data_IF_316951891342
#
_entry.id   IF_316951891342
#
_cell.length_a   1.000
_cell.length_b   1.000
_cell.length_c   1.000
_cell.angle_alpha   90.00
_cell.angle_beta   90.00
_cell.angle_gamma   90.00
#
_symmetry.space_group_name_H-M   'P 1'
#
loop_
_entity.id
_entity.type
_entity.pdbx_description
1 polymer ?
#
# COMPACT_ATOMS: atom_id res chain seq x y z
N UNK A 1 -26.91 3.62 -0.50
CA UNK A 1 -26.48 3.91 -2.14
C UNK A 1 -26.10 5.63 -1.84
N UNK A 2 -24.90 5.83 -2.18
CA UNK A 2 -24.17 7.52 -2.05
C UNK A 2 -23.68 7.22 -2.76
N UNK A 3 -24.10 8.46 -4.01
CA UNK A 3 -24.32 8.70 -5.11
C UNK A 3 -22.57 10.24 -5.07
N UNK A 4 -22.14 10.76 -5.40
CA UNK A 4 -21.12 11.63 -5.30
C UNK A 4 -20.83 12.65 -6.68
N UNK A 5 -20.95 13.85 -6.90
CA UNK A 5 -21.16 14.90 -8.44
C UNK A 5 -19.69 14.86 -8.67
N UNK A 6 -19.97 14.85 -10.30
CA UNK A 6 -18.61 14.92 -10.55
C UNK A 6 -18.07 15.78 -10.87
N UNK A 7 -16.01 15.88 -10.87
CA UNK A 7 -15.39 16.45 -11.06
C UNK A 7 -14.48 16.36 -11.71
N UNK A 8 -13.98 16.38 -12.85
CA UNK A 8 -12.89 16.27 -14.13
C UNK A 8 -11.58 16.56 -13.59
N UNK A 9 -10.78 15.31 -13.89
CA UNK A 9 -8.90 15.34 -13.67
C UNK A 9 -8.35 15.13 -14.79
N UNK A 10 -7.59 16.06 -15.72
CA UNK A 10 -6.77 16.18 -17.17
C UNK A 10 -5.29 15.64 -16.28
N UNK A 11 -4.38 15.14 -17.45
CA UNK A 11 -3.43 14.61 -16.82
C UNK A 11 -1.94 15.29 -17.70
N UNK A 12 -1.60 16.32 -16.23
CA UNK A 12 -0.38 16.63 -16.59
C UNK A 12 -0.05 17.15 -15.01
N UNK A 13 1.73 17.00 -14.95
CA UNK A 13 2.70 16.98 -13.96
C UNK A 13 2.41 16.30 -12.90
N UNK A 14 3.68 14.95 -13.05
CA UNK A 14 3.78 14.21 -11.52
C UNK A 14 5.11 15.26 -10.84
N UNK A 15 3.85 15.91 -9.93
CA UNK A 15 4.65 16.47 -8.31
C UNK A 15 3.56 15.91 -7.73
N UNK A 16 4.15 15.41 -6.69
CA UNK A 16 3.90 15.16 -5.29
C UNK A 16 2.84 14.89 -4.41
N UNK A 17 1.66 15.55 -5.16
CA UNK A 17 0.67 15.80 -4.34
C UNK A 17 -0.75 14.93 -4.96
N UNK A 18 -1.03 13.51 -4.02
CA UNK A 18 -2.42 13.16 -3.39
C UNK A 18 -2.90 13.05 -4.63
N UNK A 19 -4.07 11.64 -4.95
CA UNK A 19 -4.80 11.50 -5.97
C UNK A 19 -6.20 11.54 -4.83
N UNK A 20 -7.80 12.30 -5.25
CA UNK A 20 -8.82 12.21 -4.98
C UNK A 20 -9.28 10.36 -4.46
N UNK A 21 -10.14 10.31 -3.75
CA UNK A 21 -10.80 9.25 -3.42
C UNK A 21 -11.72 9.50 -4.74
N UNK A 22 -11.65 8.18 -5.70
CA UNK A 22 -12.58 7.98 -6.65
C UNK A 22 -13.70 6.93 -6.44
N UNK A 23 -14.47 7.74 -6.89
CA UNK A 23 -16.26 7.09 -6.75
C UNK A 23 -16.43 5.86 -7.98
N UNK A 24 -16.40 4.54 -7.39
CA UNK A 24 -16.71 3.03 -8.01
C UNK A 24 -17.15 3.12 -8.88
N UNK A 25 -17.99 4.12 -10.06
CA UNK A 25 -18.85 3.91 -10.96
C UNK A 25 -18.64 4.84 -12.49
N UNK A 26 -17.00 5.24 -12.72
CA UNK A 26 -16.21 5.47 -13.37
C UNK A 26 -14.72 5.29 -13.68
N UNK A 27 -13.93 4.26 -12.90
CA UNK A 27 -12.66 4.24 -12.80
C UNK A 27 -11.84 3.77 -14.40
N UNK A 28 -12.22 4.91 -15.37
CA UNK A 28 -11.01 4.30 -16.36
C UNK A 28 -9.72 4.52 -16.09
N UNK A 29 -9.03 3.75 -15.69
CA UNK A 29 -7.51 3.44 -15.26
C UNK A 29 -6.93 3.57 -16.82
N UNK A 30 -5.79 4.44 -16.89
CA UNK A 30 -4.83 4.56 -17.79
C UNK A 30 -4.10 3.27 -17.51
N UNK A 31 -4.17 2.38 -18.56
CA UNK A 31 -3.46 0.99 -18.39
C UNK A 31 -1.87 1.07 -18.62
N UNK A 32 -2.11 2.12 -19.32
CA UNK A 32 -0.60 2.44 -20.05
C UNK A 32 0.30 3.61 -19.29
N UNK A 33 0.22 3.57 -17.44
CA UNK A 33 1.11 4.35 -16.64
C UNK A 33 2.42 3.61 -16.65
N UNK A 34 3.48 4.09 -16.48
CA UNK A 34 4.49 3.40 -15.98
C UNK A 34 4.44 2.37 -14.71
N UNK A 35 5.37 1.58 -14.61
CA UNK A 35 5.39 0.62 -12.91
C UNK A 35 5.73 1.76 -12.11
N UNK A 36 6.39 2.71 -12.10
CA UNK A 36 7.08 3.45 -11.17
C UNK A 36 5.48 4.31 -10.54
N UNK A 37 4.81 4.40 -11.67
CA UNK A 37 3.09 5.66 -11.33
C UNK A 37 2.52 4.43 -10.97
N UNK A 38 2.12 3.33 -11.32
CA UNK A 38 1.78 2.30 -10.48
C UNK A 38 1.76 1.84 -8.56
N UNK A 39 2.91 1.99 -8.57
CA UNK A 39 3.38 1.46 -7.75
C UNK A 39 3.24 2.68 -6.50
N UNK A 40 3.15 4.12 -6.54
CA UNK A 40 2.79 4.92 -6.20
C UNK A 40 1.03 4.82 -5.76
N UNK A 41 0.67 4.95 -7.14
CA UNK A 41 -1.02 5.21 -6.97
C UNK A 41 -1.21 3.78 -5.87
N UNK A 42 -0.66 2.86 -5.73
CA UNK A 42 -1.30 1.52 -4.81
C UNK A 42 -1.12 2.04 -3.33
N UNK A 43 0.25 2.41 -3.32
CA UNK A 43 0.52 2.68 -2.19
C UNK A 43 -0.06 3.55 -1.56
N UNK A 44 -0.59 4.83 -2.28
CA UNK A 44 -1.63 6.04 -2.19
C UNK A 44 -2.84 5.52 -1.82
N UNK A 45 -3.49 3.96 -2.56
CA UNK A 45 -5.00 3.54 -2.36
C UNK A 45 -4.12 2.33 -1.21
N UNK A 46 -3.13 1.85 -0.79
CA UNK A 46 -3.38 1.30 0.95
C UNK A 46 -3.55 2.22 1.54
N UNK A 47 -2.77 3.12 1.50
CA UNK A 47 -2.57 4.14 2.85
C UNK A 47 -4.04 5.08 3.14
N UNK A 48 -5.01 4.86 1.69
CA UNK A 48 -6.38 5.72 1.98
C UNK A 48 -6.99 4.30 2.89
N UNK A 49 -7.02 3.57 2.53
CA UNK A 49 -8.11 2.62 2.71
C UNK A 49 -7.67 1.86 4.28
N UNK A 50 -6.06 1.86 4.40
CA UNK A 50 -6.19 1.89 6.02
C UNK A 50 -6.50 3.00 6.89
N UNK A 51 -6.29 4.19 6.48
CA UNK A 51 -6.86 5.49 7.60
C UNK A 51 -8.29 5.31 7.45
N UNK A 52 -8.97 5.23 6.21
CA UNK A 52 -10.67 5.02 6.54
C UNK A 52 -10.90 3.44 7.54
N UNK A 53 -10.21 3.02 7.48
CA UNK A 53 -10.27 2.09 8.81
C UNK A 53 -9.92 1.94 9.84
N UNK A 54 -9.56 3.29 10.42
CA UNK A 54 -9.23 3.69 11.53
C UNK A 54 -7.40 3.91 11.71
N UNK A 55 -6.71 3.23 10.82
CA UNK A 55 -5.60 3.48 11.03
C UNK A 55 -4.67 4.29 10.80
N UNK A 56 -3.80 4.98 11.72
CA UNK A 56 -2.62 5.87 11.35
C UNK A 56 -1.26 5.82 10.72
N UNK A 57 -1.62 6.23 9.36
CA UNK A 57 0.13 6.44 8.88
C UNK A 57 1.21 7.13 9.64
N UNK A 58 2.10 6.35 9.97
CA UNK A 58 3.16 6.81 10.14
C UNK A 58 4.24 7.47 9.22
N UNK A 59 4.41 6.48 8.79
CA UNK A 59 5.52 6.67 7.60
C UNK A 59 5.19 6.00 5.80
N UNK A 60 5.61 6.53 4.95
CA UNK A 60 6.03 5.96 3.60
C UNK A 60 7.29 6.08 3.19
N UNK A 61 7.68 5.16 1.97
CA UNK A 61 8.81 4.71 1.37
C UNK A 61 9.91 5.53 2.53
N UNK A 62 9.94 4.42 3.46
CA UNK A 62 11.37 4.76 4.32
C UNK A 62 12.21 4.00 3.88
N UNK A 63 13.34 4.51 3.43
CA UNK A 63 14.56 3.68 2.37
C UNK A 63 15.66 3.44 3.80
N UNK A 64 16.13 2.47 3.16
CA UNK A 64 17.89 1.87 4.02
C UNK A 64 18.67 1.18 3.32
N UNK A 65 19.48 1.03 3.73
CA UNK A 65 20.81 0.46 3.02
C UNK A 65 19.80 -1.17 2.48
N UNK A 66 19.14 -1.69 3.48
CA UNK A 66 18.61 -2.89 3.14
C UNK A 66 17.57 -3.30 2.10
N UNK A 67 17.03 -1.81 1.83
CA UNK A 67 15.60 -2.06 1.08
C UNK A 67 14.47 -0.78 1.72
N UNK A 68 13.36 -0.42 1.33
CA UNK A 68 12.69 0.31 1.35
C UNK A 68 11.15 -0.44 2.46
N UNK A 69 10.94 0.14 3.07
CA UNK A 69 9.42 0.25 3.52
C UNK A 69 8.35 0.72 3.17
N UNK A 70 7.49 0.31 2.26
CA UNK A 70 6.09 1.01 1.61
C UNK A 70 5.44 1.62 2.57
N UNK A 71 4.60 1.37 3.57
CA UNK A 71 4.08 1.87 4.24
C UNK A 71 4.45 1.20 6.12
N UNK A 72 3.95 2.09 6.90
CA UNK A 72 4.28 2.06 8.76
C UNK A 72 2.51 2.36 9.20
N UNK A 73 2.13 1.71 9.75
CA UNK A 73 1.39 2.17 10.26
C UNK A 73 1.19 1.71 11.39
N UNK A 74 -0.09 2.47 12.25
CA UNK A 74 -0.27 2.00 13.61
C UNK A 74 -1.88 1.60 13.49
N UNK A 75 -2.25 0.36 13.92
CA UNK A 75 -3.67 -0.11 14.12
C UNK A 75 -4.10 0.61 15.01
N UNK A 76 -5.30 0.76 15.33
CA UNK A 76 -6.47 1.10 15.85
C UNK A 76 -6.34 0.83 17.47
N UNK A 77 -5.77 -0.32 17.93
CA UNK A 77 -4.97 -0.68 19.05
C UNK A 77 -3.61 -0.70 19.28
N UNK A 78 -3.38 0.04 18.46
CA UNK A 78 -1.65 0.84 18.46
C UNK A 78 -0.41 -0.60 17.99
N UNK A 79 -0.94 -1.42 17.50
CA UNK A 79 -0.18 -2.48 16.97
C UNK A 79 0.82 -1.73 16.22
N UNK A 80 2.25 -1.59 15.99
CA UNK A 80 2.94 -1.25 15.09
C UNK A 80 2.94 -2.61 13.99
N UNK A 81 2.57 -1.94 12.54
CA UNK A 81 2.32 -2.57 11.45
C UNK A 81 3.48 -1.80 10.01
N UNK A 82 4.07 -2.89 9.54
CA UNK A 82 5.05 -2.80 8.30
C UNK A 82 4.18 -3.19 7.15
N UNK A 83 3.66 -2.38 5.66
CA UNK A 83 2.80 -3.19 4.92
C UNK A 83 3.79 -2.96 3.77
N UNK A 84 3.95 -3.98 3.24
CA UNK A 84 4.15 -3.99 1.55
C UNK A 84 3.01 -4.00 0.75
N UNK A 85 3.25 -3.30 -0.21
CA UNK A 85 2.29 -3.26 -1.02
C UNK A 85 2.54 -3.71 -2.55
N UNK A 86 2.12 -4.19 -2.88
CA UNK A 86 2.13 -4.74 -4.00
C UNK A 86 0.84 -4.41 -5.25
N UNK A 87 1.59 -3.96 -6.35
CA UNK A 87 0.29 -3.17 -7.46
C UNK A 87 0.18 -4.14 -8.77
N UNK A 88 -0.18 -4.82 -9.32
CA UNK A 88 -0.58 -5.18 -10.41
C UNK A 88 -1.34 -4.77 -11.55
N UNK A 89 -1.02 -4.58 -12.70
CA UNK A 89 -2.48 -4.49 -13.76
C UNK A 89 -2.88 -6.30 -14.02
N UNK A 90 -4.42 -6.16 -13.83
CA UNK A 90 -5.34 -7.59 -14.47
C UNK A 90 -4.55 -7.65 -15.73
N UNK A 91 -3.86 -8.63 -16.00
CA UNK A 91 -4.27 -9.44 -17.24
C UNK A 91 -5.39 -10.28 -17.43
N UNK A 92 -5.39 -10.79 -18.94
CA UNK A 92 -7.27 -11.60 -18.93
C UNK A 92 -6.95 -13.06 -18.13
N UNK A 93 -5.57 -13.40 -17.27
CA UNK A 93 -5.20 -14.55 -16.64
C UNK A 93 -4.73 -14.28 -15.39
N UNK A 94 -5.11 -12.90 -14.86
CA UNK A 94 -4.33 -13.19 -13.64
C UNK A 94 -5.12 -13.67 -12.45
N UNK A 95 -5.49 -14.98 -12.18
CA UNK A 95 -6.21 -15.67 -11.09
C UNK A 95 -5.31 -15.11 -9.86
N UNK A 96 -5.71 -15.31 -8.48
CA UNK A 96 -5.51 -14.23 -7.32
C UNK A 96 -4.13 -15.18 -6.83
N UNK A 97 -3.06 -14.71 -7.01
CA UNK A 97 -1.63 -15.15 -6.31
C UNK A 97 -1.85 -14.63 -5.17
N UNK A 98 -1.80 -15.53 -4.26
CA UNK A 98 -1.52 -15.15 -3.36
C UNK A 98 -0.28 -14.44 -2.46
N UNK A 99 -0.10 -13.81 -1.76
CA UNK A 99 0.75 -12.83 -1.04
C UNK A 99 1.60 -13.55 -0.69
N UNK A 100 1.67 -14.57 0.22
CA UNK A 100 3.08 -15.64 0.68
C UNK A 100 3.58 -15.84 -0.42
N UNK A 101 3.46 -15.87 -1.44
CA UNK A 101 4.01 -16.64 -2.65
C UNK A 101 5.05 -14.91 -3.47
N UNK A 102 4.10 -13.73 -2.99
CA UNK A 102 4.78 -12.62 -3.62
C UNK A 102 5.92 -12.37 -2.78
N UNK A 103 6.12 -12.61 -1.52
CA UNK A 103 6.93 -11.87 -1.06
C UNK A 103 8.26 -12.80 -0.75
N UNK A 104 9.18 -13.19 -1.69
CA UNK A 104 10.25 -14.15 -1.05
C UNK A 104 11.08 -13.79 -0.06
N UNK A 105 11.43 -15.18 0.60
CA UNK A 105 12.23 -15.13 1.78
C UNK A 105 13.41 -14.34 1.93
N UNK A 106 13.79 -14.01 0.11
CA UNK A 106 15.18 -12.64 0.52
C UNK A 106 14.36 -11.61 0.82
N UNK A 107 13.67 -11.18 0.27
CA UNK A 107 12.20 -10.13 0.49
C UNK A 107 12.51 -10.20 1.91
N UNK A 108 11.54 -10.84 2.40
CA UNK A 108 11.29 -11.14 3.87
C UNK A 108 12.37 -10.61 4.66
N UNK A 109 13.81 -11.29 4.50
CA UNK A 109 14.84 -10.81 5.39
C UNK A 109 15.36 -9.51 5.39
N UNK A 110 15.51 -8.91 3.77
CA UNK A 110 15.54 -7.32 3.77
C UNK A 110 14.70 -6.71 4.35
N UNK A 111 13.49 -7.05 4.02
CA UNK A 111 12.34 -6.05 4.92
C UNK A 111 12.78 -6.12 6.53
N UNK A 112 12.92 -7.25 7.04
CA UNK A 112 13.17 -7.32 8.41
C UNK A 112 14.36 -6.76 9.39
N UNK A 113 14.99 -6.59 8.48
CA UNK A 113 16.65 -5.80 8.11
C UNK A 113 15.74 -4.23 8.61
N UNK A 114 15.20 -3.52 7.62
CA UNK A 114 14.93 -2.36 7.19
C UNK A 114 13.98 -2.07 8.83
N UNK A 115 12.94 -2.62 9.00
CA UNK A 115 12.56 -2.63 10.25
C UNK A 115 12.68 -2.30 11.50
N UNK A 116 13.99 -3.48 11.30
CA UNK A 116 15.06 -3.03 12.49
C UNK A 116 16.07 -2.13 12.97
N UNK A 117 16.16 -1.29 11.58
CA UNK A 117 16.63 0.39 11.51
C UNK A 117 15.78 0.85 11.71
N UNK A 118 14.39 1.28 11.17
CA UNK A 118 13.23 1.89 11.67
C UNK A 118 12.77 1.54 13.51
N UNK A 119 13.10 0.86 14.08
CA UNK A 119 12.85 0.20 15.02
C UNK A 119 13.94 1.05 16.15
N UNK A 120 15.04 0.88 15.58
CA UNK A 120 16.45 1.21 16.79
C UNK A 120 16.37 2.78 16.52
N UNK A 121 15.94 3.95 15.73
CA UNK A 121 15.57 5.26 15.75
C UNK A 121 14.61 5.52 16.12
N UNK A 122 13.45 4.91 16.19
CA UNK A 122 12.08 5.22 16.82
C UNK A 122 11.85 5.00 18.73
N UNK A 123 11.73 5.12 19.53
CA UNK A 123 11.50 4.83 20.77
C UNK A 123 10.02 4.18 20.89
N UNK A 124 9.87 2.90 21.52
CA UNK A 124 8.75 2.30 21.60
C UNK A 124 7.82 2.83 22.42
N UNK A 125 8.05 3.83 23.05
CA UNK A 125 6.92 4.16 23.36
C UNK A 125 5.28 4.37 23.24
N UNK A 126 5.10 4.47 22.12
CA UNK A 126 4.04 4.40 21.12
C UNK A 126 3.39 3.34 20.65
N UNK A 127 4.02 2.11 20.97
CA UNK A 127 3.44 0.84 20.28
C UNK A 127 3.70 -0.30 21.11
N UNK A 128 3.22 -1.46 20.50
CA UNK A 128 2.90 -2.45 21.27
C UNK A 128 4.47 -3.18 21.16
N UNK A 129 4.91 -3.72 21.88
CA UNK A 129 6.43 -4.69 21.27
C UNK A 129 6.25 -6.18 19.99
N UNK A 130 5.07 -6.14 19.72
CA UNK A 130 4.65 -6.81 19.07
C UNK A 130 4.61 -6.24 17.39
N UNK A 131 5.20 -6.57 16.49
CA UNK A 131 5.41 -6.07 15.24
C UNK A 131 4.54 -7.22 14.84
N UNK A 132 3.99 -6.89 13.38
CA UNK A 132 2.77 -7.35 12.79
C UNK A 132 3.23 -6.76 10.99
N UNK A 133 4.03 -8.11 10.25
CA UNK A 133 4.03 -7.61 8.85
C UNK A 133 3.15 -7.95 7.98
N UNK A 134 2.04 -7.24 6.99
CA UNK A 134 0.96 -6.85 6.67
C UNK A 134 1.48 -7.10 4.47
N UNK A 135 0.74 -7.41 4.11
CA UNK A 135 0.37 -7.31 2.38
C UNK A 135 -0.61 -6.66 2.44
N UNK A 136 -0.81 -5.39 1.15
CA UNK A 136 -1.66 -5.16 1.04
C UNK A 136 -1.30 -5.12 -0.76
N UNK A 137 -2.31 -6.05 -1.29
CA UNK A 137 -2.62 -6.38 -2.94
C UNK A 137 -3.10 -5.54 -3.66
N UNK A 138 -2.63 -5.04 -4.73
CA UNK A 138 -3.86 -4.10 -5.48
C UNK A 138 -3.52 -4.81 -6.74
N UNK A 139 -4.95 -4.87 -7.13
CA UNK A 139 -5.11 -5.43 -8.61
C UNK A 139 -5.87 -3.88 -9.58
N UNK A 140 -5.60 -3.50 -10.51
CA UNK A 140 -6.02 -2.69 -11.50
C UNK A 140 -6.18 -3.22 -12.85
N UNK A 141 -7.69 -2.97 -12.80
CA UNK A 141 -8.46 -3.37 -13.86
C UNK A 141 -8.99 -2.20 -14.84
N UNK A 142 -9.01 -2.52 -15.87
CA UNK A 142 -9.90 -1.32 -17.06
C UNK A 142 -10.98 -0.87 -16.17
N UNK A 143 -12.04 -0.90 -15.32
CA UNK A 143 -13.11 -1.03 -14.97
C UNK A 143 -13.24 -0.67 -13.71
N UNK A 144 -12.08 -1.42 -13.01
CA UNK A 144 -12.12 -1.30 -10.83
C UNK A 144 -10.82 -1.39 -10.39
N UNK A 145 -10.98 -1.27 -9.24
CA UNK A 145 -9.68 -1.48 -8.45
C UNK A 145 -10.18 -2.30 -7.57
N UNK A 146 -9.21 -3.67 -7.37
CA UNK A 146 -9.68 -4.60 -6.23
C UNK A 146 -8.32 -4.29 -5.43
N UNK A 147 -8.43 -4.15 -3.72
CA UNK A 147 -7.36 -3.96 -2.85
C UNK A 147 -7.99 -5.36 -2.17
N UNK A 148 -6.83 -5.93 -1.34
CA UNK A 148 -6.92 -7.20 -1.04
C UNK A 148 -5.42 -6.68 0.55
N UNK A 149 -6.00 -6.76 1.60
CA UNK A 149 -5.31 -7.12 2.87
C UNK A 149 -4.90 -8.10 3.88
N UNK A 150 -3.91 -8.77 3.66
CA UNK A 150 -3.55 -9.70 4.21
C UNK A 150 -2.74 -9.45 5.67
N UNK A 151 -3.09 -10.01 6.37
CA UNK A 151 -2.61 -9.70 7.92
C UNK A 151 -1.49 -10.78 8.09
N UNK A 152 -0.80 -9.79 9.20
CA UNK A 152 0.37 -10.94 9.23
C UNK A 152 0.96 -12.53 8.44
N UNK A 153 1.29 -11.52 7.48
CA UNK A 153 1.43 -12.52 6.19
C UNK A 153 3.22 -13.05 6.27
N UNK A 154 4.27 -12.27 7.26
CA UNK A 154 5.29 -13.22 6.83
C UNK A 154 6.25 -12.77 8.78
#
# INVERSE_FOLDING_TARGET
MITFPETFIQPHSCTNDCLPALPASSLHVDMNVTQQCLGALGESLAARHLMHDGWKIIARNFRTRYGELDLIALEPHNQLVFIEVKTRRANRSAEFGYPEEAVTRTKQIHLRRAESVWLSTHPRTFFSPEVRNDVVSITVFPDRIALHHFRGAF
#
